data_IF_672906102457
#
_entry.id   IF_672906102457
#
_cell.length_a   1.000
_cell.length_b   1.000
_cell.length_c   1.000
_cell.angle_alpha   90.00
_cell.angle_beta   90.00
_cell.angle_gamma   90.00
#
_symmetry.space_group_name_H-M   'P 1'
#
loop_
_entity.id
_entity.type
_entity.pdbx_description
1 polymer ?
#
# COMPACT_ATOMS: atom_id res chain seq x y z
N UNK A 1 -1.06 57.11 46.64
CA UNK A 1 -1.12 56.03 46.03
C UNK A 1 0.14 54.95 45.58
N UNK A 2 0.51 54.16 45.99
CA UNK A 2 1.62 53.39 45.49
C UNK A 2 1.64 52.78 44.09
N UNK A 3 3.01 52.87 43.15
CA UNK A 3 3.41 53.10 42.06
C UNK A 3 3.02 51.88 41.67
N UNK A 4 2.31 51.19 40.93
CA UNK A 4 1.94 49.56 41.34
C UNK A 4 3.25 48.92 40.60
N UNK A 5 3.92 48.13 41.39
CA UNK A 5 5.32 47.03 40.97
C UNK A 5 5.63 46.73 39.43
N UNK A 6 6.46 47.09 38.90
CA UNK A 6 6.98 46.63 37.61
C UNK A 6 7.58 45.35 37.81
N UNK A 7 6.47 44.23 36.74
CA UNK A 7 6.50 43.01 36.78
C UNK A 7 8.37 42.57 36.97
N UNK A 8 8.44 41.83 37.12
CA UNK A 8 10.26 41.60 36.51
C UNK A 8 9.97 41.24 35.25
N UNK A 9 11.06 41.06 34.93
CA UNK A 9 11.27 40.44 33.61
C UNK A 9 10.84 38.91 33.17
N UNK A 10 10.34 38.90 32.36
CA UNK A 10 9.72 37.73 31.78
C UNK A 10 8.01 37.03 32.59
N UNK A 11 7.64 37.66 33.54
CA UNK A 11 6.37 37.07 34.58
C UNK A 11 5.34 37.62 33.32
N UNK A 12 5.82 38.32 32.69
CA UNK A 12 4.25 38.62 31.47
C UNK A 12 3.52 39.67 32.01
N UNK A 13 2.59 40.30 31.21
CA UNK A 13 1.22 41.42 31.77
C UNK A 13 -0.04 40.91 31.71
N UNK A 14 -0.95 41.04 32.41
CA UNK A 14 -2.64 40.38 32.66
C UNK A 14 -3.28 41.92 32.83
N UNK A 15 -4.51 42.29 31.60
CA UNK A 15 -5.27 43.57 31.89
C UNK A 15 -6.18 43.17 31.13
N UNK A 16 -7.52 43.86 31.51
CA UNK A 16 -8.86 43.97 30.94
C UNK A 16 -8.33 44.86 30.04
N UNK A 17 -8.93 44.57 28.59
CA UNK A 17 -9.22 45.55 27.42
C UNK A 17 -10.63 45.70 27.48
N UNK A 18 -10.70 46.74 26.33
CA UNK A 18 -11.82 47.85 26.61
C UNK A 18 -13.41 46.77 26.47
N UNK A 19 -12.96 45.75 25.32
CA UNK A 19 -14.29 44.99 25.20
C UNK A 19 -14.58 44.10 26.14
N UNK A 20 -14.17 44.01 27.15
CA UNK A 20 -14.28 42.79 28.62
C UNK A 20 -13.15 41.92 28.68
N UNK A 21 -13.02 41.76 27.76
CA UNK A 21 -11.88 40.72 28.16
C UNK A 21 -10.62 40.78 28.52
N UNK A 22 -10.09 39.83 29.11
CA UNK A 22 -8.70 39.82 29.80
C UNK A 22 -7.58 39.52 28.50
N UNK A 23 -6.58 40.07 28.99
CA UNK A 23 -5.37 39.63 27.98
C UNK A 23 -4.13 39.57 28.51
N UNK A 24 -3.81 38.37 28.51
CA UNK A 24 -2.17 37.53 29.22
C UNK A 24 -1.56 38.01 28.01
N UNK A 25 -0.05 38.64 27.93
CA UNK A 25 1.02 38.39 27.51
C UNK A 25 2.31 38.11 27.64
N UNK A 26 3.26 37.51 27.20
CA UNK A 26 4.75 37.31 27.57
C UNK A 26 5.51 37.11 26.25
N UNK A 27 7.15 37.38 26.68
CA UNK A 27 7.36 37.37 25.76
C UNK A 27 8.32 35.22 25.56
N UNK A 28 7.89 34.15 24.40
CA UNK A 28 7.97 33.26 24.22
C UNK A 28 8.92 33.07 23.19
N UNK A 29 9.41 31.72 23.27
CA UNK A 29 10.68 30.66 22.17
C UNK A 29 9.28 30.55 21.34
N UNK A 30 9.57 30.77 19.82
CA UNK A 30 8.87 30.88 18.77
C UNK A 30 9.49 29.81 18.05
N UNK A 31 9.13 28.89 16.50
CA UNK A 31 9.62 27.80 16.51
C UNK A 31 10.49 28.27 15.39
N UNK A 32 10.97 29.63 15.09
CA UNK A 32 11.84 30.72 14.21
C UNK A 32 13.04 30.89 15.16
N UNK A 33 13.11 30.33 16.45
CA UNK A 33 14.26 30.15 17.32
C UNK A 33 14.19 31.40 17.76
N UNK A 34 13.24 32.51 17.87
CA UNK A 34 13.39 33.78 18.14
C UNK A 34 12.63 33.61 19.65
N UNK A 35 12.91 34.92 20.19
CA UNK A 35 11.41 35.18 21.46
C UNK A 35 11.06 36.48 21.24
N UNK A 36 9.26 35.96 21.04
CA UNK A 36 8.56 36.74 20.59
C UNK A 36 7.45 37.27 21.37
N UNK A 37 6.64 38.50 21.82
CA UNK A 37 5.28 38.55 22.39
C UNK A 37 4.30 38.48 21.93
N UNK A 38 4.08 37.14 22.83
CA UNK A 38 2.19 36.69 22.37
C UNK A 38 1.72 36.79 23.16
N UNK A 39 0.66 36.68 22.96
CA UNK A 39 -1.16 37.76 23.88
C UNK A 39 -1.85 36.21 23.62
N UNK A 40 -1.98 35.51 25.14
CA UNK A 40 -3.29 35.42 24.87
C UNK A 40 -4.45 35.57 25.61
N UNK A 41 -6.05 35.06 25.31
CA UNK A 41 -7.14 35.96 26.02
C UNK A 41 -8.11 34.61 27.07
N UNK A 42 -8.68 35.62 28.01
CA UNK A 42 -9.60 34.66 28.46
C UNK A 42 -10.99 35.63 28.53
N UNK A 43 -11.93 35.48 28.85
CA UNK A 43 -13.11 36.03 30.07
C UNK A 43 -13.04 36.20 31.03
N UNK A 44 -12.48 35.34 31.94
CA UNK A 44 -11.98 36.34 33.17
C UNK A 44 -10.11 35.93 33.34
N UNK A 45 -10.07 36.80 34.63
CA UNK A 45 -8.53 36.40 34.83
C UNK A 45 -7.91 35.59 34.59
N UNK A 46 -8.47 34.82 35.69
CA UNK A 46 -8.32 33.21 35.71
C UNK A 46 -7.83 32.62 34.57
N UNK A 47 -8.83 32.65 33.91
CA UNK A 47 -8.98 31.96 32.58
C UNK A 47 -7.42 32.32 31.44
N UNK A 48 -7.36 34.04 31.28
CA UNK A 48 -6.22 34.41 30.68
C UNK A 48 -4.78 34.13 31.67
N UNK A 49 -4.52 34.05 32.83
CA UNK A 49 -3.63 33.57 34.10
C UNK A 49 -3.05 32.06 33.45
N UNK A 50 -4.01 31.28 33.39
CA UNK A 50 -4.07 29.61 33.29
C UNK A 50 -3.12 29.35 31.88
N UNK A 51 -3.61 30.47 30.95
CA UNK A 51 -2.82 29.99 29.56
C UNK A 51 -2.00 31.17 29.40
N UNK A 52 -2.14 31.73 30.25
CA UNK A 52 -0.41 32.15 30.07
C UNK A 52 0.31 31.71 30.81
N UNK A 53 0.14 31.26 32.03
CA UNK A 53 1.03 30.44 32.92
C UNK A 53 1.13 29.23 31.92
N UNK A 54 0.83 28.69 31.09
CA UNK A 54 1.00 27.60 30.48
C UNK A 54 1.99 27.87 29.39
N UNK A 55 1.61 28.98 28.32
CA UNK A 55 2.12 29.20 27.45
C UNK A 55 3.49 29.53 27.76
N UNK A 56 3.76 29.35 29.23
CA UNK A 56 5.19 30.29 29.87
C UNK A 56 6.12 28.98 30.26
N UNK A 57 5.30 28.43 30.60
CA UNK A 57 5.86 26.76 31.08
C UNK A 57 6.24 25.77 29.77
N UNK A 58 4.93 25.94 28.84
CA UNK A 58 5.53 25.60 27.05
C UNK A 58 6.97 26.47 26.70
N UNK A 59 7.00 27.38 27.27
CA UNK A 59 8.41 27.77 26.01
C UNK A 59 9.49 27.43 26.86
N UNK A 60 9.58 27.50 28.74
CA UNK A 60 10.64 27.48 29.26
C UNK A 60 10.90 25.62 29.15
N UNK A 61 9.76 24.76 28.88
CA UNK A 61 9.86 23.10 28.59
C UNK A 61 10.53 23.44 27.37
N UNK A 62 11.25 24.70 26.40
CA UNK A 62 11.84 24.42 24.99
C UNK A 62 10.68 23.89 24.06
N UNK A 63 9.19 23.80 24.52
CA UNK A 63 8.68 23.46 23.21
C UNK A 63 8.50 25.51 22.50
N UNK A 64 8.67 25.62 21.53
CA UNK A 64 8.10 26.95 21.05
C UNK A 64 7.05 27.00 20.59
N UNK A 65 6.62 28.38 20.68
CA UNK A 65 5.35 28.89 19.88
C UNK A 65 5.20 28.91 18.47
N UNK A 66 4.18 28.29 18.01
CA UNK A 66 3.91 28.07 16.36
C UNK A 66 3.86 29.53 15.97
N UNK A 67 4.63 30.10 14.60
CA UNK A 67 4.33 31.08 14.26
C UNK A 67 3.63 31.08 13.14
N UNK A 68 2.84 30.01 12.54
CA UNK A 68 2.42 29.44 11.61
C UNK A 68 1.14 30.41 11.60
N UNK A 69 0.64 31.05 10.09
CA UNK A 69 -0.68 31.73 9.94
C UNK A 69 -1.28 30.71 9.34
N UNK A 70 -0.85 29.85 8.49
CA UNK A 70 -1.28 28.62 7.51
C UNK A 70 -2.63 27.99 7.98
N UNK A 71 -3.29 27.62 7.19
CA UNK A 71 -4.86 26.55 7.37
C UNK A 71 -4.24 24.97 7.04
N UNK A 72 -4.46 24.40 7.52
CA UNK A 72 -4.44 22.83 7.35
C UNK A 72 -4.53 23.02 5.92
N UNK A 73 -5.34 23.14 4.87
CA UNK A 73 -5.51 23.28 3.78
C UNK A 73 -4.30 23.63 2.88
N UNK A 74 -4.01 25.02 3.34
CA UNK A 74 -2.92 25.61 2.54
C UNK A 74 -1.88 24.80 2.81
N UNK A 75 -1.43 24.52 4.19
CA UNK A 75 -0.15 23.79 4.27
C UNK A 75 -0.11 22.25 3.46
N UNK A 76 -1.47 21.36 3.73
CA UNK A 76 -1.22 19.95 2.58
C UNK A 76 -1.15 20.26 1.55
N UNK A 77 -1.67 21.56 1.11
CA UNK A 77 -1.28 21.88 -0.20
C UNK A 77 0.29 22.35 -1.07
N UNK A 78 0.79 22.56 -0.13
CA UNK A 78 2.18 23.16 0.06
C UNK A 78 2.72 22.13 0.02
N UNK A 79 2.59 21.08 1.26
CA UNK A 79 3.53 19.74 1.14
C UNK A 79 3.46 18.64 -0.02
N UNK A 80 1.87 18.68 -0.40
CA UNK A 80 1.35 17.87 -1.70
C UNK A 80 2.76 18.47 -2.67
N UNK A 81 2.27 19.56 -3.23
CA UNK A 81 2.75 20.02 -4.15
C UNK A 81 4.51 20.12 -4.15
N UNK A 82 5.04 20.31 -3.19
CA UNK A 82 6.08 21.03 -2.84
C UNK A 82 7.29 20.08 -2.42
N UNK A 83 6.74 18.73 -1.40
CA UNK A 83 7.64 18.18 -0.98
C UNK A 83 6.94 16.82 -1.21
N UNK A 84 5.98 16.51 -1.29
CA UNK A 84 4.94 14.79 -1.58
C UNK A 84 5.63 14.90 -3.50
N UNK A 85 5.63 15.73 -4.44
CA UNK A 85 5.40 15.17 -5.55
C UNK A 85 6.65 14.54 -6.00
N UNK A 86 7.79 15.49 -5.10
CA UNK A 86 9.12 14.94 -5.81
C UNK A 86 9.70 13.66 -5.10
N UNK A 87 9.10 13.53 -3.97
CA UNK A 87 9.73 12.55 -2.97
C UNK A 87 8.99 10.88 -2.89
N UNK A 88 7.99 10.87 -3.68
CA UNK A 88 6.93 9.89 -3.99
C UNK A 88 6.49 9.53 -5.01
N UNK A 89 6.05 8.01 -5.63
CA UNK A 89 5.60 7.96 -6.55
C UNK A 89 4.48 8.02 -7.23
N UNK A 90 4.34 8.41 -8.34
CA UNK A 90 3.06 9.24 -8.85
C UNK A 90 1.52 8.56 -8.46
N UNK A 91 1.62 7.50 -8.46
CA UNK A 91 0.93 6.48 -7.77
C UNK A 91 0.25 6.68 -6.34
N UNK A 92 1.17 7.18 -5.43
CA UNK A 92 1.45 7.37 -3.99
C UNK A 92 0.92 8.95 -3.51
N UNK A 93 1.58 9.43 -4.90
CA UNK A 93 0.89 11.32 -5.06
C UNK A 93 -0.59 11.85 -5.19
N UNK A 94 -0.69 10.44 -6.26
CA UNK A 94 -1.91 10.93 -6.65
C UNK A 94 -3.37 10.07 -5.71
N UNK A 95 -2.64 8.78 -4.91
CA UNK A 95 -3.62 8.94 -3.87
C UNK A 95 -3.70 9.39 -2.59
N UNK A 96 -2.60 10.13 -2.10
CA UNK A 96 -2.31 11.12 -1.17
C UNK A 96 -2.91 12.10 -1.48
N UNK A 97 -3.32 12.63 -2.69
CA UNK A 97 -4.23 14.12 -3.23
C UNK A 97 -5.37 13.86 -3.02
N UNK A 98 -5.97 12.77 -3.62
CA UNK A 98 -7.38 12.06 -3.34
C UNK A 98 -7.61 11.88 -1.89
N UNK A 99 -6.78 11.73 -1.26
CA UNK A 99 -7.08 11.11 0.72
C UNK A 99 -7.65 12.67 1.36
N UNK A 100 -6.35 13.53 0.74
CA UNK A 100 -6.28 14.95 1.56
C UNK A 100 -7.74 15.28 0.84
N UNK A 101 -7.88 16.02 0.23
CA UNK A 101 -9.28 16.38 -0.71
C UNK A 101 -10.18 15.88 -0.31
N UNK A 102 -10.30 14.97 -0.58
CA UNK A 102 -11.88 13.88 -0.30
C UNK A 102 -11.96 13.65 1.46
N UNK A 103 -11.19 13.97 2.68
CA UNK A 103 -11.28 13.26 4.10
C UNK A 103 -10.49 14.13 4.39
N UNK A 104 -9.34 14.52 4.16
CA UNK A 104 -8.88 15.70 5.17
C UNK A 104 -9.37 16.92 5.32
N UNK A 105 -9.37 17.61 3.81
CA UNK A 105 -10.10 19.21 3.92
C UNK A 105 -11.19 19.42 3.88
N UNK A 106 -12.26 18.53 3.93
CA UNK A 106 -13.19 19.00 4.42
C UNK A 106 -13.90 19.41 5.43
N UNK A 107 -12.87 18.67 6.86
CA UNK A 107 -12.86 18.42 8.08
C UNK A 107 -11.84 19.38 8.82
N UNK A 108 -10.92 19.44 8.53
CA UNK A 108 -9.91 20.09 8.69
C UNK A 108 -9.15 21.49 8.07
N UNK A 109 -10.02 21.50 6.53
CA UNK A 109 -8.68 22.32 5.86
C UNK A 109 -9.24 24.00 6.09
N UNK A 110 -10.26 24.57 6.86
CA UNK A 110 -10.16 25.97 7.92
C UNK A 110 -9.22 26.14 9.04
N UNK A 111 -9.07 25.22 9.67
CA UNK A 111 -8.58 25.14 11.19
C UNK A 111 -7.22 25.62 10.76
N UNK A 112 -7.05 26.34 11.99
CA UNK A 112 -5.09 26.67 11.70
C UNK A 112 -4.30 25.88 12.22
N UNK A 113 -3.02 25.49 11.69
CA UNK A 113 -2.27 24.53 11.64
C UNK A 113 -1.53 24.33 12.88
N UNK A 114 -1.44 25.29 13.68
CA UNK A 114 -1.03 25.58 15.06
C UNK A 114 -2.03 25.10 15.89
N UNK A 115 -3.08 24.82 15.85
CA UNK A 115 -4.16 24.71 16.45
C UNK A 115 -4.78 23.35 16.41
N UNK A 116 -4.13 23.14 15.71
CA UNK A 116 -4.64 21.13 15.63
C UNK A 116 -4.00 20.24 16.42
N UNK A 117 -4.82 19.43 17.14
CA UNK A 117 -4.52 18.69 18.18
C UNK A 117 -4.81 17.03 18.18
N UNK A 118 -4.24 16.23 18.82
CA UNK A 118 -4.37 15.25 18.84
C UNK A 118 -5.76 14.25 19.14
N UNK A 119 -6.67 15.15 19.89
CA UNK A 119 -7.98 14.88 19.70
C UNK A 119 -8.84 14.85 18.99
N UNK A 120 -8.30 15.89 17.81
CA UNK A 120 -9.32 16.49 17.10
C UNK A 120 -8.74 15.24 15.77
N UNK A 121 -7.52 14.72 15.69
CA UNK A 121 -7.28 13.98 14.49
C UNK A 121 -7.83 12.83 15.36
N UNK A 122 -8.02 12.27 16.79
CA UNK A 122 -8.56 10.67 16.97
C UNK A 122 -10.04 11.00 16.46
N UNK A 123 -10.93 12.18 16.98
CA UNK A 123 -12.49 12.10 16.34
C UNK A 123 -12.59 12.47 15.47
N UNK A 124 -11.82 12.60 14.46
CA UNK A 124 -11.92 12.46 12.88
C UNK A 124 -11.55 11.32 11.82
N UNK A 125 -11.07 10.38 13.03
CA UNK A 125 -10.43 9.09 12.57
C UNK A 125 -12.20 8.51 12.70
N UNK A 126 -11.96 8.10 13.89
CA UNK A 126 -13.32 7.62 14.56
C UNK A 126 -14.53 8.04 13.37
N UNK A 127 -14.68 9.24 13.42
CA UNK A 127 -16.04 9.97 12.39
C UNK A 127 -15.85 9.40 11.25
N UNK A 128 -14.65 9.28 10.80
CA UNK A 128 -14.49 8.87 9.34
C UNK A 128 -14.39 7.29 9.45
N UNK A 129 -14.46 6.65 10.27
CA UNK A 129 -14.60 5.19 10.21
C UNK A 129 -16.13 4.62 9.62
N UNK A 130 -17.11 5.44 11.01
CA UNK A 130 -18.09 5.31 11.11
C UNK A 130 -19.35 5.71 9.75
N UNK A 131 -18.61 6.75 9.29
CA UNK A 131 -19.62 7.72 7.82
C UNK A 131 -19.61 6.92 6.65
N UNK A 132 -20.60 6.73 6.20
CA UNK A 132 -21.11 6.26 4.76
C UNK A 132 -20.25 7.50 4.08
N UNK A 133 -19.15 7.13 3.00
CA UNK A 133 -18.40 7.82 2.01
C UNK A 133 -19.26 8.15 0.82
N UNK A 134 -20.44 7.65 0.41
CA UNK A 134 -20.95 7.73 -0.37
C UNK A 134 -21.88 9.26 -0.13
N UNK A 135 -22.67 9.58 1.03
CA UNK A 135 -22.98 10.56 1.76
C UNK A 135 -21.79 11.78 2.06
N UNK A 136 -20.74 11.30 2.81
CA UNK A 136 -20.18 12.57 3.37
C UNK A 136 -19.28 13.10 1.75
N UNK A 137 -19.14 12.61 0.32
CA UNK A 137 -19.04 12.96 -0.61
C UNK A 137 -19.90 13.25 -1.48
N UNK A 138 -21.14 12.91 -1.30
CA UNK A 138 -21.70 13.15 -2.53
C UNK A 138 -22.05 12.62 -3.35
N UNK A 139 -21.59 11.60 -3.37
CA UNK A 139 -21.09 10.45 -4.41
C UNK A 139 -22.17 9.86 -5.58
N UNK A 140 -23.24 10.29 -4.67
CA UNK A 140 -24.56 9.37 -5.41
C UNK A 140 -25.59 10.29 -5.83
N UNK A 141 -25.21 11.61 -5.10
CA UNK A 141 -26.23 13.16 -5.51
C UNK A 141 -25.37 13.90 -6.94
N UNK A 142 -24.22 13.75 -7.53
CA UNK A 142 -23.16 13.84 -8.35
C UNK A 142 -23.66 12.89 -8.90
N UNK A 143 -24.29 12.63 -9.42
CA UNK A 143 -24.67 11.14 -10.46
C UNK A 143 -26.11 11.88 -10.95
N UNK A 144 -25.65 11.51 -12.50
CA UNK A 144 -27.05 12.27 -13.46
C UNK A 144 -28.49 11.54 -12.63
N UNK A 145 -29.29 12.16 -12.20
CA UNK A 145 -30.67 11.77 -11.44
C UNK A 145 -31.12 10.34 -11.86
N UNK A 146 -31.54 9.96 -13.34
CA UNK A 146 -31.64 8.61 -13.76
C UNK A 146 -30.60 7.67 -13.67
N UNK A 147 -29.58 8.08 -12.68
CA UNK A 147 -28.45 6.61 -12.17
C UNK A 147 -28.04 6.92 -10.50
N UNK A 148 -29.23 7.92 -10.08
CA UNK A 148 -28.81 7.87 -8.36
C UNK A 148 -29.92 6.66 -7.91
N UNK A 149 -29.26 6.08 -6.81
CA UNK A 149 -29.54 4.50 -6.51
C UNK A 149 -29.77 4.61 -4.92
N UNK A 150 -28.97 5.29 -4.67
CA UNK A 150 -28.69 5.06 -2.89
C UNK A 150 -28.75 6.65 -1.98
N UNK A 151 -28.00 7.24 -1.63
CA UNK A 151 -27.97 7.99 -0.55
C UNK A 151 -28.37 9.66 -1.08
N UNK A 152 -28.37 9.77 -2.42
CA UNK A 152 -29.44 10.93 -2.75
C UNK A 152 -30.54 10.65 -2.83
N UNK A 153 -31.49 9.30 -2.61
CA UNK A 153 -32.95 8.86 -2.78
C UNK A 153 -33.04 8.45 -1.17
N UNK A 154 -32.22 9.39 -0.08
CA UNK A 154 -32.36 8.67 1.05
C UNK A 154 -32.14 7.57 1.52
N UNK A 155 -31.45 6.67 1.12
CA UNK A 155 -31.31 5.12 1.19
C UNK A 155 -29.89 5.13 1.41
N UNK A 156 -29.42 5.03 2.67
CA UNK A 156 -28.03 4.93 2.95
C UNK A 156 -27.60 3.68 2.39
N UNK A 157 -26.54 3.92 2.03
CA UNK A 157 -25.74 2.35 0.82
C UNK A 157 -24.62 1.93 1.89
N UNK A 158 -24.58 2.64 3.41
CA UNK A 158 -23.59 2.24 4.57
C UNK A 158 -22.24 1.61 3.70
N UNK A 159 -21.69 2.36 3.08
CA UNK A 159 -20.17 2.46 2.45
C UNK A 159 -19.40 3.19 3.23
N UNK A 160 -18.73 2.35 4.09
CA UNK A 160 -17.54 2.77 5.30
C UNK A 160 -16.57 2.96 4.21
N UNK A 161 -15.43 3.44 4.47
CA UNK A 161 -14.41 3.22 4.34
C UNK A 161 -13.71 2.12 4.81
N UNK A 162 -12.29 1.57 4.64
CA UNK A 162 -11.62 0.20 4.69
C UNK A 162 -10.82 0.70 5.78
N UNK A 163 -10.68 -0.14 7.16
CA UNK A 163 -9.31 0.16 8.01
C UNK A 163 -8.25 0.54 7.36
N UNK A 164 -8.00 0.04 6.26
CA UNK A 164 -6.44 0.37 5.44
C UNK A 164 -6.95 1.84 5.02
N UNK A 165 -7.80 2.18 4.31
CA UNK A 165 -8.05 3.55 4.24
C UNK A 165 -7.99 4.70 5.43
N UNK A 166 -8.74 4.44 6.55
CA UNK A 166 -8.51 4.80 7.60
C UNK A 166 -7.24 5.48 8.59
N UNK A 167 -6.09 4.10 8.19
CA UNK A 167 -5.09 3.79 8.79
C UNK A 167 -4.26 5.01 7.87
N UNK A 168 -4.39 4.91 6.58
CA UNK A 168 -3.72 5.54 5.45
C UNK A 168 -3.81 6.91 5.53
N UNK A 169 -5.06 7.31 6.32
CA UNK A 169 -5.33 9.09 6.46
C UNK A 169 -4.11 9.25 7.75
N UNK A 170 -4.11 8.32 8.80
CA UNK A 170 -3.25 8.64 9.95
C UNK A 170 -2.03 8.99 8.96
N UNK A 171 -1.14 8.20 8.01
CA UNK A 171 0.03 7.72 7.84
C UNK A 171 0.20 9.21 7.41
N UNK A 172 -0.62 9.92 6.04
CA UNK A 172 -0.83 11.03 5.27
C UNK A 172 -0.39 12.11 6.36
N UNK A 173 -1.22 12.62 7.34
CA UNK A 173 -1.29 13.18 8.39
C UNK A 173 0.19 13.46 9.52
N UNK A 174 0.84 12.11 9.33
CA UNK A 174 2.09 11.87 10.28
C UNK A 174 3.16 12.20 9.72
N UNK A 175 2.97 12.21 8.32
CA UNK A 175 4.14 12.32 7.22
C UNK A 175 4.36 14.09 6.88
N UNK A 176 3.12 14.59 6.77
CA UNK A 176 2.70 16.18 6.56
C UNK A 176 2.98 16.66 7.75
N UNK A 177 2.72 16.26 8.76
CA UNK A 177 3.43 17.08 10.20
C UNK A 177 4.07 16.84 10.69
N UNK A 178 4.99 15.89 10.20
CA UNK A 178 6.52 15.63 10.59
C UNK A 178 7.35 16.73 9.77
N UNK A 179 6.88 16.65 8.49
CA UNK A 179 7.37 18.01 7.60
C UNK A 179 7.36 19.01 8.34
N UNK A 180 6.19 19.53 8.45
CA UNK A 180 5.74 21.18 9.36
C UNK A 180 6.94 21.05 10.37
N UNK A 181 6.90 19.97 11.59
CA UNK A 181 8.12 20.28 12.58
C UNK A 181 9.50 20.46 11.79
N UNK A 182 9.99 19.80 10.93
CA UNK A 182 10.93 19.97 10.02
C UNK A 182 11.11 21.80 9.76
N UNK A 183 10.38 22.20 9.24
CA UNK A 183 10.69 23.54 8.44
C UNK A 183 9.89 24.43 9.82
N UNK A 184 9.79 24.25 10.73
CA UNK A 184 9.80 24.97 12.40
C UNK A 184 8.11 25.74 12.18
N UNK A 185 7.48 24.90 11.23
CA UNK A 185 5.93 25.58 11.37
C UNK A 185 5.36 25.17 12.50
N UNK A 186 5.70 23.84 13.34
CA UNK A 186 5.25 23.54 14.45
C UNK A 186 5.90 22.89 15.28
N UNK A 187 5.87 22.83 16.23
CA UNK A 187 7.07 22.63 17.83
C UNK A 187 7.04 21.19 17.48
N UNK A 188 5.43 20.24 17.18
CA UNK A 188 5.31 18.92 17.43
C UNK A 188 4.79 18.39 16.59
N UNK A 189 4.55 17.23 16.54
CA UNK A 189 3.86 16.81 15.28
C UNK A 189 2.95 15.34 16.19
N UNK A 190 1.37 16.18 16.61
CA UNK A 190 0.52 15.75 17.68
C UNK A 190 -0.33 14.56 16.39
N UNK A 191 0.08 14.17 15.50
CA UNK A 191 -0.45 12.54 15.07
C UNK A 191 0.17 11.62 15.46
N UNK A 192 1.44 11.86 15.96
CA UNK A 192 2.28 10.55 16.29
C UNK A 192 1.64 9.74 17.81
N UNK A 193 1.06 10.59 18.39
CA UNK A 193 0.41 10.28 20.04
C UNK A 193 -1.19 9.57 19.48
N UNK A 194 -1.37 9.74 18.16
CA UNK A 194 -2.80 8.99 17.77
C UNK A 194 -2.77 7.39 17.75
N UNK A 195 -3.09 6.66 18.01
CA UNK A 195 -2.88 5.03 18.07
C UNK A 195 -4.54 4.76 17.47
N UNK A 196 -4.64 3.59 16.67
CA UNK A 196 -5.83 2.90 16.13
C UNK A 196 -5.77 1.73 16.35
N UNK A 197 -6.91 0.94 17.03
CA UNK A 197 -7.22 -0.56 17.40
C UNK A 197 -6.96 -1.15 15.83
N UNK A 198 -6.41 -1.82 15.38
CA UNK A 198 -6.39 -2.85 14.84
C UNK A 198 -7.34 -3.66 14.87
N UNK A 199 -8.51 -4.12 13.50
CA UNK A 199 -8.78 -4.92 13.05
C UNK A 199 -7.97 -6.27 12.72
N UNK A 200 -8.60 -7.48 12.88
CA UNK A 200 -8.17 -8.53 12.45
C UNK A 200 -7.27 -8.77 10.94
N UNK A 201 -5.99 -8.79 10.85
CA UNK A 201 -5.19 -8.84 9.28
C UNK A 201 -6.23 -9.91 8.56
N UNK A 202 -7.32 -9.69 7.47
CA UNK A 202 -7.53 -10.75 6.71
C UNK A 202 -6.56 -11.88 6.58
N UNK A 203 -6.92 -13.15 6.76
CA UNK A 203 -6.15 -13.89 6.33
C UNK A 203 -6.18 -14.39 4.50
N UNK A 204 -5.38 -14.58 4.01
CA UNK A 204 -5.23 -15.37 2.59
C UNK A 204 -5.38 -16.35 2.41
N UNK A 205 -6.09 -16.98 1.83
CA UNK A 205 -6.24 -18.53 1.94
C UNK A 205 -5.22 -19.12 0.63
N UNK A 206 -4.54 -19.68 -0.14
CA UNK A 206 -4.17 -19.99 -1.26
C UNK A 206 -4.92 -20.80 -1.56
N UNK A 207 -4.96 -20.35 -3.20
CA UNK A 207 -5.74 -21.92 -3.93
C UNK A 207 -5.01 -23.21 -3.72
N UNK A 208 -5.90 -24.57 -3.44
CA UNK A 208 -5.12 -25.77 -3.29
C UNK A 208 -5.01 -26.24 -5.11
N UNK A 209 -4.18 -27.37 -4.96
CA UNK A 209 -3.62 -27.58 -6.40
C UNK A 209 -4.81 -28.10 -7.29
N UNK A 210 -5.93 -28.81 -6.29
CA UNK A 210 -6.76 -29.25 -7.06
C UNK A 210 -7.78 -28.03 -7.64
N UNK A 211 -7.72 -26.88 -7.24
CA UNK A 211 -8.57 -25.66 -6.92
C UNK A 211 -7.56 -24.69 -8.75
N UNK A 212 -6.18 -24.87 -8.27
CA UNK A 212 -5.49 -24.62 -9.23
C UNK A 212 -5.38 -25.04 -10.79
N UNK A 213 -5.26 -26.50 -10.38
CA UNK A 213 -5.59 -26.93 -12.12
C UNK A 213 -7.23 -26.97 -12.92
N UNK A 214 -8.05 -26.75 -11.83
CA UNK A 214 -9.62 -26.51 -11.94
C UNK A 214 -9.37 -25.46 -12.66
N UNK A 215 -8.79 -24.65 -12.07
CA UNK A 215 -9.09 -22.65 -12.95
C UNK A 215 -8.30 -22.79 -14.03
N UNK A 216 -6.96 -23.48 -14.13
CA UNK A 216 -6.12 -23.74 -15.18
C UNK A 216 -6.56 -24.33 -16.62
N UNK A 217 -7.73 -25.51 -15.78
CA UNK A 217 -8.09 -26.14 -17.17
C UNK A 217 -9.42 -25.17 -17.78
N UNK A 218 -10.14 -24.54 -16.78
CA UNK A 218 -11.19 -24.02 -17.39
C UNK A 218 -10.60 -22.83 -18.27
N UNK A 219 -9.06 -22.10 -18.04
CA UNK A 219 -9.19 -20.55 -18.61
C UNK A 219 -8.39 -21.68 -20.11
N UNK A 220 -8.36 -22.78 -20.26
CA UNK A 220 -7.82 -22.73 -21.71
C UNK A 220 -8.37 -22.14 -23.34
N UNK A 221 -9.80 -21.97 -23.35
CA UNK A 221 -10.32 -21.47 -24.19
C UNK A 221 -10.40 -19.63 -24.17
N UNK A 222 -9.77 -19.26 -22.97
CA UNK A 222 -9.43 -17.74 -22.55
C UNK A 222 -8.81 -16.94 -23.17
N UNK A 223 -8.54 -15.91 -23.96
CA UNK A 223 -8.00 -15.03 -25.19
C UNK A 223 -6.61 -15.02 -23.56
N UNK A 224 -7.08 -15.26 -22.29
CA UNK A 224 -5.88 -14.59 -21.12
C UNK A 224 -5.57 -15.92 -20.66
N UNK A 225 -5.60 -16.97 -21.29
CA UNK A 225 -5.07 -18.23 -20.67
C UNK A 225 -3.82 -17.99 -20.21
N UNK A 226 -2.77 -17.46 -21.53
CA UNK A 226 -1.14 -17.48 -21.12
C UNK A 226 -1.08 -16.63 -19.45
N UNK A 227 -1.64 -15.33 -19.70
CA UNK A 227 -1.93 -14.50 -18.29
C UNK A 227 -1.89 -15.27 -17.45
N UNK A 228 -3.16 -16.77 -17.07
CA UNK A 228 -3.44 -17.21 -15.60
C UNK A 228 -2.64 -17.80 -15.83
N UNK A 229 -1.39 -19.24 -16.83
CA UNK A 229 -0.88 -19.93 -16.30
C UNK A 229 0.53 -19.24 -15.79
N UNK A 230 0.62 -17.62 -16.14
CA UNK A 230 2.06 -17.16 -15.55
C UNK A 230 1.64 -16.38 -14.33
N UNK A 231 0.37 -16.43 -14.04
CA UNK A 231 0.26 -15.97 -12.69
C UNK A 231 0.03 -17.32 -11.76
N UNK A 232 -0.22 -18.39 -12.18
CA UNK A 232 -0.29 -19.42 -11.02
C UNK A 232 0.91 -20.26 -11.12
N UNK A 233 1.64 -20.06 -12.14
CA UNK A 233 3.16 -21.02 -11.91
C UNK A 233 3.99 -20.23 -11.64
N UNK A 234 4.37 -18.95 -12.13
CA UNK A 234 5.32 -18.00 -11.62
C UNK A 234 5.20 -17.03 -11.01
N UNK A 235 4.12 -16.38 -10.60
CA UNK A 235 3.28 -15.49 -9.30
C UNK A 235 3.74 -14.13 -10.14
N UNK A 236 3.59 -13.87 -11.42
CA UNK A 236 4.11 -12.61 -11.82
C UNK A 236 3.01 -11.74 -11.09
N UNK A 237 3.33 -10.58 -10.57
CA UNK A 237 2.35 -9.30 -10.71
C UNK A 237 1.90 -9.06 -11.32
N UNK A 238 -0.08 -8.62 -11.30
CA UNK A 238 -0.90 -8.46 -12.27
C UNK A 238 -0.12 -6.89 -13.34
N UNK A 239 0.18 -5.84 -12.89
CA UNK A 239 1.12 -4.92 -13.77
C UNK A 239 2.26 -5.47 -14.02
N UNK A 240 3.08 -6.24 -13.90
CA UNK A 240 5.00 -7.03 -14.45
C UNK A 240 3.92 -7.76 -15.71
N UNK A 241 2.94 -8.63 -15.52
CA UNK A 241 2.00 -9.49 -15.95
C UNK A 241 1.45 -8.49 -17.56
N UNK A 242 1.14 -7.80 -17.14
CA UNK A 242 0.07 -6.74 -17.99
C UNK A 242 1.35 -5.60 -18.76
N UNK A 243 2.50 -5.43 -18.03
CA UNK A 243 3.52 -4.99 -18.50
C UNK A 243 4.59 -5.45 -19.53
N UNK A 244 4.84 -6.94 -19.74
CA UNK A 244 5.33 -7.93 -20.26
C UNK A 244 5.27 -7.37 -21.82
N UNK A 245 7.07 -7.06 -22.35
CA UNK A 245 6.90 -7.37 -23.73
C UNK A 245 7.03 -8.76 -24.59
N UNK A 246 7.21 -8.58 -25.38
CA UNK A 246 7.79 -10.01 -26.10
C UNK A 246 9.34 -10.27 -26.11
N UNK A 247 9.98 -8.74 -26.58
CA UNK A 247 11.50 -9.03 -26.03
C UNK A 247 11.92 -8.92 -24.41
N UNK A 248 11.47 -9.22 -23.56
CA UNK A 248 11.82 -9.77 -22.39
C UNK A 248 11.08 -11.00 -22.25
N UNK A 249 11.28 -12.18 -23.26
CA UNK A 249 10.91 -13.25 -22.92
C UNK A 249 11.33 -13.58 -24.50
N UNK A 250 12.36 -14.89 -24.08
CA UNK A 250 12.85 -15.91 -24.19
C UNK A 250 12.33 -17.36 -24.75
N UNK A 251 11.44 -17.54 -25.95
CA UNK A 251 11.01 -18.85 -25.52
C UNK A 251 11.56 -20.02 -26.15
N UNK A 252 12.61 -19.91 -26.42
CA UNK A 252 14.10 -20.97 -27.27
C UNK A 252 14.64 -21.33 -25.42
N UNK A 253 15.01 -20.68 -24.84
CA UNK A 253 15.84 -20.81 -23.60
C UNK A 253 14.72 -21.00 -22.37
N UNK A 254 13.42 -20.54 -22.71
CA UNK A 254 12.18 -20.61 -21.87
C UNK A 254 12.79 -20.11 -20.34
N UNK A 255 12.90 -18.37 -20.72
CA UNK A 255 13.13 -17.82 -19.68
C UNK A 255 12.44 -16.14 -20.26
N UNK A 256 11.88 -15.24 -18.97
CA UNK A 256 11.65 -14.24 -19.11
C UNK A 256 12.47 -13.21 -18.17
N UNK A 257 11.84 -11.99 -18.03
CA UNK A 257 12.70 -11.17 -17.32
C UNK A 257 11.54 -9.68 -17.27
N UNK A 258 11.39 -9.84 -15.99
CA UNK A 258 10.94 -8.54 -15.07
C UNK A 258 11.61 -7.35 -15.74
N UNK A 259 11.00 -6.35 -16.24
CA UNK A 259 11.80 -5.33 -16.60
C UNK A 259 10.88 -3.43 -16.13
N UNK A 260 9.49 -4.66 -16.35
CA UNK A 260 8.69 -3.02 -16.01
C UNK A 260 7.08 -3.74 -15.79
N UNK A 261 6.48 -2.33 -15.23
CA UNK A 261 4.90 -2.67 -15.14
C UNK A 261 3.77 -1.84 -15.64
N UNK A 262 3.17 -2.45 -15.93
CA UNK A 262 1.56 -1.57 -16.25
C UNK A 262 1.26 -0.78 -15.16
N UNK A 263 0.22 0.10 -14.97
CA UNK A 263 -0.14 0.51 -13.88
C UNK A 263 -1.38 1.67 -14.27
N UNK A 264 -2.70 1.79 -13.84
CA UNK A 264 -3.24 3.15 -13.99
C UNK A 264 -3.52 3.80 -12.89
N UNK A 265 -2.94 5.53 -13.40
CA UNK A 265 -2.70 6.23 -12.16
C UNK A 265 -3.26 7.46 -12.79
N UNK A 266 -4.08 7.73 -12.10
CA UNK A 266 -4.66 9.60 -12.10
C UNK A 266 -5.81 9.63 -13.52
N UNK A 267 -6.45 8.53 -14.08
CA UNK A 267 -7.14 7.73 -15.23
C UNK A 267 -6.10 7.62 -16.66
N UNK A 268 -4.69 7.61 -16.51
CA UNK A 268 -3.92 6.96 -17.40
C UNK A 268 -3.50 5.72 -17.30
N UNK A 269 -3.35 5.02 -18.44
CA UNK A 269 -2.28 3.81 -18.57
C UNK A 269 -0.71 4.23 -18.18
N UNK A 270 0.10 3.93 -17.26
CA UNK A 270 1.91 3.98 -17.43
C UNK A 270 2.20 2.82 -17.41
N UNK A 271 3.80 2.70 -17.97
CA UNK A 271 4.52 1.90 -18.23
C UNK A 271 5.20 2.42 -17.04
N UNK A 272 5.56 1.61 -16.03
CA UNK A 272 6.49 2.01 -15.00
C UNK A 272 8.11 1.16 -14.44
N UNK A 273 8.63 1.57 -14.07
CA UNK A 273 9.94 0.74 -14.01
C UNK A 273 9.59 -0.46 -12.55
N UNK A 274 10.09 -1.02 -12.39
CA UNK A 274 9.68 -1.97 -10.86
C UNK A 274 10.15 -1.02 -10.12
N UNK A 275 9.68 -1.54 -8.48
CA UNK A 275 9.66 -1.00 -7.44
C UNK A 275 11.34 -0.72 -6.49
N UNK A 276 11.71 -1.85 -7.17
CA UNK A 276 12.76 -1.88 -6.36
C UNK A 276 14.17 -2.79 -7.88
N UNK A 277 15.46 -2.06 -8.06
CA UNK A 277 16.01 -3.38 -7.82
C UNK A 277 15.90 -4.56 -8.32
N UNK A 278 15.96 -5.23 -7.00
CA UNK A 278 15.54 -6.59 -6.82
C UNK A 278 14.17 -7.19 -7.52
N UNK A 279 13.56 -6.09 -8.37
CA UNK A 279 11.93 -6.33 -8.74
C UNK A 279 12.49 -6.57 -10.20
N UNK A 280 13.52 -6.28 -10.73
CA UNK A 280 14.01 -6.35 -12.03
C UNK A 280 14.18 -8.02 -11.92
N UNK A 281 13.83 -8.80 -12.70
CA UNK A 281 14.76 -10.22 -12.31
C UNK A 281 13.90 -11.46 -13.65
N UNK A 282 15.36 -12.37 -13.75
CA UNK A 282 14.50 -13.55 -14.62
C UNK A 282 14.06 -14.54 -14.00
N UNK A 283 13.09 -15.09 -14.78
CA UNK A 283 12.06 -16.06 -14.24
C UNK A 283 12.52 -17.42 -15.08
N UNK A 284 12.90 -18.81 -15.14
CA UNK A 284 12.11 -19.51 -15.77
C UNK A 284 10.90 -19.86 -15.95
N UNK A 285 10.70 -20.18 -17.16
CA UNK A 285 9.03 -20.48 -17.59
C UNK A 285 9.05 -21.80 -17.99
N UNK A 286 8.08 -22.68 -17.10
CA UNK A 286 7.71 -24.24 -17.17
C UNK A 286 7.04 -24.22 -18.65
N UNK A 287 7.39 -25.52 -19.47
CA UNK A 287 7.20 -26.16 -20.73
C UNK A 287 5.42 -25.24 -20.95
N UNK A 288 4.40 -25.41 -19.93
CA UNK A 288 3.57 -25.02 -20.12
C UNK A 288 3.36 -23.50 -20.49
N UNK A 289 4.05 -22.56 -19.55
CA UNK A 289 3.93 -21.60 -19.93
C UNK A 289 4.53 -21.22 -21.73
N UNK A 290 5.76 -22.04 -21.42
CA UNK A 290 6.06 -21.56 -22.83
C UNK A 290 5.11 -22.17 -24.27
N UNK A 291 4.51 -22.97 -23.64
CA UNK A 291 3.88 -23.51 -24.75
C UNK A 291 2.22 -22.30 -24.82
N UNK A 292 1.74 -22.34 -23.62
CA UNK A 292 0.71 -20.89 -23.80
C UNK A 292 1.30 -19.65 -23.95
N UNK A 293 2.84 -19.37 -23.92
CA UNK A 293 2.74 -18.07 -24.53
C UNK A 293 2.84 -18.34 -26.22
N UNK A 294 3.60 -19.43 -26.51
CA UNK A 294 3.15 -19.83 -28.12
C UNK A 294 2.25 -19.51 -28.62
N UNK A 295 0.85 -20.08 -28.30
CA UNK A 295 -0.24 -19.61 -28.64
C UNK A 295 -0.72 -18.72 -28.24
N UNK A 296 -0.53 -17.39 -26.90
CA UNK A 296 -0.48 -16.00 -27.13
C UNK A 296 -0.34 -15.28 -28.42
N UNK A 297 1.04 -15.69 -28.96
CA UNK A 297 1.85 -14.99 -29.88
C UNK A 297 1.14 -15.17 -31.34
N UNK A 298 0.23 -16.37 -31.45
CA UNK A 298 0.02 -17.07 -32.62
C UNK A 298 -1.51 -16.11 -32.60
N UNK A 299 -2.32 -16.05 -31.36
CA UNK A 299 -3.62 -15.18 -31.11
C UNK A 299 -3.47 -13.73 -31.51
N UNK A 300 -2.61 -13.26 -31.05
CA UNK A 300 -1.95 -11.58 -31.17
C UNK A 300 -1.70 -11.42 -32.80
N UNK A 301 -0.61 -12.45 -33.71
CA UNK A 301 -1.10 -12.16 -35.07
C UNK A 301 -2.56 -12.38 -35.49
N UNK A 302 -2.76 -12.84 -35.45
CA UNK A 302 -4.15 -13.45 -36.02
C UNK A 302 -5.39 -12.27 -35.97
N UNK A 303 -5.47 -11.63 -34.37
CA UNK A 303 -5.62 -10.33 -34.36
C UNK A 303 -5.37 -9.49 -35.00
N UNK A 304 -3.89 -9.26 -35.26
CA UNK A 304 -3.65 -8.02 -35.72
C UNK A 304 -3.53 -7.64 -37.37
N UNK A 305 -4.12 -9.21 -37.67
CA UNK A 305 -4.28 -9.34 -39.71
C UNK A 305 -6.18 -8.93 -39.49
N UNK A 306 -6.91 -9.42 -38.51
CA UNK A 306 -8.00 -8.85 -38.37
C UNK A 306 -8.45 -7.59 -38.06
N UNK A 307 -7.64 -7.13 -37.70
CA UNK A 307 -7.89 -5.68 -36.88
C UNK A 307 -7.39 -5.02 -38.48
N UNK A 308 -6.25 -5.36 -39.13
CA UNK A 308 -5.92 -4.28 -40.24
C UNK A 308 -5.49 -2.98 -39.76
N UNK A 309 -5.85 -1.86 -40.28
CA UNK A 309 -5.50 -0.51 -40.61
C UNK A 309 -5.83 -0.06 -38.69
N UNK A 310 -6.81 -0.69 -38.28
CA UNK A 310 -7.24 -0.45 -36.67
C UNK A 310 -6.62 -0.96 -35.81
N UNK A 311 -5.43 -2.00 -35.86
CA UNK A 311 -4.26 -2.10 -34.99
C UNK A 311 -3.56 -1.12 -34.33
N UNK A 312 -3.97 -0.11 -33.04
CA UNK A 312 -3.05 0.18 -32.20
C UNK A 312 -1.71 -0.44 -31.32
N UNK A 313 -1.02 -1.23 -31.99
CA UNK A 313 0.02 -2.07 -31.13
C UNK A 313 1.04 -1.12 -30.54
N UNK A 314 1.41 -1.22 -29.43
CA UNK A 314 1.99 -0.41 -28.61
C UNK A 314 3.35 -0.61 -29.57
N UNK A 315 4.33 0.36 -29.55
CA UNK A 315 5.93 0.60 -30.24
C UNK A 315 6.32 -0.28 -28.91
N UNK A 316 5.85 -0.79 -27.34
CA UNK A 316 6.63 -0.89 -26.49
C UNK A 316 5.99 -2.78 -26.70
N UNK A 317 5.57 -2.90 -27.87
CA UNK A 317 5.53 -4.87 -28.38
C UNK A 317 5.26 -5.88 -26.96
N UNK A 318 3.93 -5.46 -26.35
CA UNK A 318 3.59 -6.22 -25.01
C UNK A 318 2.64 -7.35 -25.57
N UNK A 319 3.08 -8.42 -24.65
CA UNK A 319 2.64 -9.62 -24.54
C UNK A 319 1.31 -9.39 -24.91
N UNK A 320 0.39 -8.93 -23.79
CA UNK A 320 -1.06 -9.09 -23.31
C UNK A 320 -1.39 -7.99 -23.93
N UNK A 321 -2.27 -7.76 -25.05
CA UNK A 321 -3.21 -6.24 -25.49
C UNK A 321 -4.77 -6.95 -26.03
N UNK A 322 -5.17 -5.91 -26.21
CA UNK A 322 -6.68 -5.97 -26.48
C UNK A 322 -6.68 -6.64 -28.36
N UNK A 323 -7.81 -7.39 -29.03
CA UNK A 323 -7.74 -7.10 -30.07
C UNK A 323 -7.42 -6.63 -30.99
N UNK A 324 -7.52 -5.15 -30.62
CA UNK A 324 -6.96 -3.90 -31.50
C UNK A 324 -5.43 -3.45 -31.32
N UNK A 325 -5.06 -4.14 -30.21
CA UNK A 325 -3.32 -3.75 -30.11
C UNK A 325 -3.12 -3.09 -28.85
N UNK A 326 -4.34 -2.70 -28.01
CA UNK A 326 -4.02 -1.70 -27.26
C UNK A 326 -3.60 -2.27 -25.60
N UNK A 327 -2.79 -1.62 -24.88
CA UNK A 327 -2.71 -2.45 -23.48
C UNK A 327 -4.00 -2.49 -22.65
N UNK A 328 -4.07 -3.65 -22.19
CA UNK A 328 -5.39 -4.36 -21.20
C UNK A 328 -5.20 -3.79 -19.99
N UNK A 329 -6.57 -2.84 -19.97
CA UNK A 329 -7.66 -2.40 -18.87
C UNK A 329 -7.04 -2.66 -17.47
N UNK A 330 -6.05 -2.75 -15.96
CA UNK A 330 -6.01 -4.16 -15.19
C UNK A 330 -7.47 -4.16 -14.43
N UNK A 331 -8.41 -3.66 -14.89
CA UNK A 331 -9.54 -3.89 -14.39
C UNK A 331 -9.96 -4.69 -15.42
N UNK A 332 -10.01 -4.88 -16.15
CA UNK A 332 -10.73 -5.78 -17.33
C UNK A 332 -9.72 -7.21 -16.80
N UNK A 333 -8.55 -7.13 -16.82
CA UNK A 333 -8.23 -8.53 -16.35
C UNK A 333 -9.28 -9.31 -15.18
N UNK A 334 -9.08 -8.13 -13.88
CA UNK A 334 -9.45 -8.55 -12.54
C UNK A 334 -10.78 -9.10 -13.12
N UNK A 335 -11.97 -8.38 -13.69
CA UNK A 335 -13.16 -9.21 -13.91
C UNK A 335 -12.86 -10.19 -14.62
N UNK A 336 -12.38 -10.38 -15.88
CA UNK A 336 -12.37 -11.48 -16.80
C UNK A 336 -11.87 -12.79 -15.58
N UNK A 337 -11.01 -12.50 -15.07
CA UNK A 337 -10.32 -13.41 -13.66
C UNK A 337 -11.73 -13.87 -12.45
N UNK A 338 -12.62 -12.69 -12.30
CA UNK A 338 -13.51 -13.55 -11.42
C UNK A 338 -14.64 -14.11 -12.00
N UNK A 339 -14.80 -13.78 -13.72
CA UNK A 339 -15.93 -14.67 -14.42
C UNK A 339 -15.32 -15.90 -14.49
N UNK A 340 -14.17 -16.13 -14.73
CA UNK A 340 -13.06 -17.59 -14.86
C UNK A 340 -13.31 -18.48 -13.09
N UNK A 341 -13.17 -17.64 -12.36
CA UNK A 341 -13.22 -18.45 -10.85
C UNK A 341 -14.82 -18.93 -11.15
N UNK A 342 -15.74 -18.30 -11.15
CA UNK A 342 -17.07 -18.47 -11.24
C UNK A 342 -17.50 -19.99 -12.44
N UNK A 343 -16.63 -19.94 -13.61
CA UNK A 343 -17.04 -20.94 -14.54
C UNK A 343 -16.26 -22.02 -14.02
N UNK A 344 -14.80 -22.36 -13.47
CA UNK A 344 -13.99 -23.07 -12.96
C UNK A 344 -14.88 -23.73 -11.42
N UNK A 345 -15.71 -22.94 -10.87
CA UNK A 345 -16.12 -23.97 -9.95
C UNK A 345 -15.29 -23.78 -8.78
N UNK A 346 -14.48 -22.44 -8.69
CA UNK A 346 -13.71 -22.43 -7.13
C UNK A 346 -14.09 -21.36 -6.68
N UNK A 347 -13.70 -21.42 -5.33
CA UNK A 347 -13.85 -20.09 -4.34
C UNK A 347 -13.23 -18.72 -4.92
N UNK A 348 -14.10 -17.40 -4.26
CA UNK A 348 -13.57 -16.40 -5.05
C UNK A 348 -12.51 -15.93 -4.58
N UNK A 349 -11.36 -15.80 -4.95
CA UNK A 349 -9.68 -15.05 -4.85
C UNK A 349 -9.96 -14.12 -5.49
N UNK A 350 -9.04 -12.94 -5.56
CA UNK A 350 -8.48 -11.89 -5.94
C UNK A 350 -7.17 -12.31 -7.19
N UNK A 351 -7.14 -11.63 -7.91
CA UNK A 351 -5.81 -12.18 -9.01
C UNK A 351 -4.94 -12.08 -8.63
N UNK A 352 -4.00 -11.03 -7.50
CA UNK A 352 -3.68 -10.95 -6.72
C UNK A 352 -2.91 -12.21 -5.83
N UNK A 353 -4.00 -12.72 -5.47
CA UNK A 353 -4.08 -14.15 -4.57
C UNK A 353 -3.53 -15.46 -5.20
N UNK A 354 -3.60 -15.74 -6.44
CA UNK A 354 -2.80 -16.48 -7.86
C UNK A 354 -1.34 -16.50 -7.06
N UNK A 355 -0.59 -14.97 -6.97
CA UNK A 355 0.80 -14.74 -6.54
C UNK A 355 1.01 -15.59 -4.95
N UNK A 356 0.14 -15.50 -3.80
CA UNK A 356 0.11 -16.29 -2.82
C UNK A 356 0.42 -17.72 -3.04
N UNK A 357 -0.46 -18.07 -4.07
CA UNK A 357 -1.02 -19.87 -4.49
C UNK A 357 0.51 -20.20 -5.11
N UNK A 358 0.91 -19.89 -5.57
CA UNK A 358 2.06 -19.76 -6.50
C UNK A 358 3.25 -19.98 -5.44
N UNK A 359 3.39 -18.99 -4.33
CA UNK A 359 4.24 -19.27 -3.49
C UNK A 359 4.06 -20.23 -2.51
N UNK A 360 3.03 -20.31 -2.31
CA UNK A 360 2.32 -22.20 -0.98
C UNK A 360 2.67 -23.41 -2.05
N UNK A 361 2.16 -23.46 -3.49
CA UNK A 361 2.38 -24.20 -4.15
C UNK A 361 4.32 -25.12 -4.33
N UNK A 362 5.10 -23.43 -4.37
CA UNK A 362 6.27 -24.05 -4.38
C UNK A 362 7.07 -24.28 -3.44
N UNK A 363 6.26 -23.77 -2.26
CA UNK A 363 6.99 -24.50 -0.64
C UNK A 363 6.71 -26.11 -0.90
N UNK A 364 5.23 -26.42 -1.03
CA UNK A 364 4.86 -27.53 -1.04
C UNK A 364 5.77 -28.59 -1.86
N UNK A 365 6.34 -27.96 -3.07
CA UNK A 365 7.55 -28.97 -3.58
C UNK A 365 9.04 -28.64 -3.14
N UNK A 366 8.93 -28.23 -2.10
CA UNK A 366 10.27 -28.17 -0.83
C UNK A 366 11.17 -27.24 -1.77
N UNK A 367 10.48 -25.77 -2.54
CA UNK A 367 11.14 -24.76 -2.67
C UNK A 367 11.51 -23.97 -1.41
N UNK A 368 13.10 -23.46 -1.29
CA UNK A 368 13.53 -22.58 -0.26
C UNK A 368 13.10 -21.54 -0.16
N UNK A 369 12.98 -20.78 1.02
CA UNK A 369 12.77 -19.17 0.92
C UNK A 369 13.02 -18.55 0.50
N UNK A 370 14.12 -18.97 0.37
CA UNK A 370 15.08 -17.81 -0.86
C UNK A 370 15.00 -18.09 -2.49
N UNK A 371 14.65 -18.80 -2.65
CA UNK A 371 14.32 -19.33 -3.90
C UNK A 371 12.82 -18.84 -4.35
N UNK A 372 11.81 -18.85 -3.73
CA UNK A 372 10.81 -18.23 -3.59
C UNK A 372 10.54 -17.14 -3.30
N UNK A 373 11.45 -16.17 -2.69
CA UNK A 373 11.65 -14.75 -2.48
C UNK A 373 12.35 -14.19 -4.14
N UNK A 374 13.08 -15.02 -4.43
CA UNK A 374 13.81 -14.62 -5.79
C UNK A 374 12.85 -14.58 -7.05
N UNK A 375 12.29 -15.91 -7.02
CA UNK A 375 11.62 -16.20 -8.19
C UNK A 375 10.02 -15.29 -8.12
N UNK A 376 9.44 -14.42 -6.68
CA UNK A 376 8.54 -13.53 -6.80
C UNK A 376 9.00 -12.09 -6.82
N UNK A 377 10.30 -12.11 -6.63
CA UNK A 377 11.00 -10.66 -6.73
C UNK A 377 10.55 -9.99 -5.22
N UNK A 378 10.37 -10.56 -3.71
CA UNK A 378 9.84 -10.05 -2.41
C UNK A 378 11.09 -9.33 -2.43
N UNK A 379 10.98 -8.30 -1.61
CA UNK A 379 12.27 -7.14 -1.45
C UNK A 379 12.49 -7.45 0.12
N UNK A 380 11.72 -8.36 1.04
CA UNK A 380 11.92 -8.98 2.17
C UNK A 380 11.64 -10.34 2.45
N UNK A 381 12.76 -11.45 3.02
CA UNK A 381 12.24 -12.70 3.55
C UNK A 381 10.92 -12.49 4.16
N UNK A 382 10.70 -11.69 5.08
CA UNK A 382 9.28 -11.46 5.79
C UNK A 382 8.47 -11.56 5.00
N UNK A 383 8.17 -10.95 3.73
CA UNK A 383 6.90 -11.05 2.79
C UNK A 383 6.78 -12.52 2.28
N UNK A 384 8.26 -13.02 2.32
CA UNK A 384 7.67 -14.87 2.04
C UNK A 384 7.20 -15.92 3.09
N UNK A 385 7.76 -15.41 4.23
CA UNK A 385 7.48 -16.06 5.61
C UNK A 385 5.90 -15.89 5.66
N UNK A 386 5.25 -14.53 5.76
CA UNK A 386 3.96 -14.05 6.32
C UNK A 386 2.91 -15.17 5.57
N UNK A 387 3.60 -16.04 3.73
CA UNK A 387 2.93 -16.78 2.99
C UNK A 387 2.86 -18.43 3.92
N UNK A 388 4.20 -18.54 4.78
CA UNK A 388 3.98 -19.86 5.23
C UNK A 388 3.54 -20.14 6.41
N UNK A 389 2.74 -18.83 6.89
CA UNK A 389 1.71 -19.30 8.15
C UNK A 389 0.36 -19.80 7.64
N UNK A 390 0.54 -20.36 6.57
CA UNK A 390 -0.35 -21.47 5.99
C UNK A 390 0.06 -22.49 5.38
N UNK A 391 0.50 -23.81 6.67
CA UNK A 391 1.18 -24.66 6.30
C UNK A 391 -0.14 -25.69 6.29
N UNK A 392 -0.24 -26.06 5.27
CA UNK A 392 -1.62 -27.14 5.54
C UNK A 392 -1.33 -28.44 5.96
N UNK A 393 -2.02 -29.07 7.11
CA UNK A 393 -1.62 -30.04 8.00
C UNK A 393 -1.42 -30.99 7.40
N UNK A 394 -1.83 -31.37 5.91
CA UNK A 394 -1.67 -32.63 4.54
C UNK A 394 -0.29 -32.52 4.74
N UNK A 395 0.35 -31.05 4.39
CA UNK A 395 1.81 -31.02 4.19
C UNK A 395 2.82 -30.68 5.66
N UNK A 396 2.11 -30.68 6.38
CA UNK A 396 2.86 -31.11 8.27
C UNK A 396 3.10 -32.74 7.81
N UNK A 397 1.86 -33.64 7.46
CA UNK A 397 1.30 -34.96 7.86
C UNK A 397 2.86 -35.24 6.99
N UNK A 398 2.63 -35.40 5.65
CA UNK A 398 3.07 -35.37 4.66
C UNK A 398 5.16 -35.48 5.11
N UNK A 399 5.60 -34.16 6.22
CA UNK A 399 6.97 -33.94 6.42
C UNK A 399 7.24 -34.77 7.79
N UNK A 400 6.42 -34.95 8.67
CA UNK A 400 6.91 -36.06 9.17
C UNK A 400 6.63 -37.56 9.13
N UNK A 401 5.62 -38.13 8.41
CA UNK A 401 5.85 -38.89 7.65
C UNK A 401 7.52 -39.40 7.20
N UNK A 402 7.95 -38.52 6.34
CA UNK A 402 9.23 -38.50 5.86
C UNK A 402 10.08 -38.17 6.85
N UNK A 403 10.41 -37.97 7.90
CA UNK A 403 10.80 -37.80 9.33
C UNK A 403 10.82 -39.11 9.83
N UNK A 404 9.68 -39.65 9.71
CA UNK A 404 8.95 -40.67 10.27
C UNK A 404 10.16 -42.28 9.39
N UNK A 405 9.95 -42.17 7.92
CA UNK A 405 10.60 -42.97 7.41
C UNK A 405 12.36 -42.52 7.78
N UNK A 406 12.90 -41.72 7.59
CA UNK A 406 14.54 -41.64 7.48
C UNK A 406 14.96 -42.33 8.96
N UNK A 407 13.96 -41.83 9.93
CA UNK A 407 14.33 -42.36 11.55
C UNK A 407 13.95 -43.92 11.54
N UNK A 408 13.32 -44.40 10.51
CA UNK A 408 13.18 -46.29 10.81
C UNK A 408 14.17 -47.11 9.96
N UNK A 409 15.50 -46.06 9.26
CA UNK A 409 16.46 -46.82 8.51
C UNK A 409 16.19 -48.00 8.34
N UNK A 410 16.01 -47.85 6.39
CA UNK A 410 16.33 -48.46 5.63
C UNK A 410 17.42 -49.26 6.34
N UNK A 411 16.81 -50.89 6.69
CA UNK A 411 18.22 -51.73 6.90
C UNK A 411 18.78 -52.61 5.83
N UNK A 412 19.43 -51.97 5.10
CA UNK A 412 20.16 -51.96 3.85
C UNK A 412 21.29 -51.47 3.94
N UNK A 413 22.21 -51.85 5.23
CA UNK A 413 23.65 -51.08 5.03
C UNK A 413 24.33 -51.76 3.82
N UNK A 414 24.79 -51.30 2.57
CA UNK A 414 25.53 -52.05 2.12
C UNK A 414 26.24 -52.27 2.90
N UNK A 415 26.72 -53.62 2.52
CA UNK A 415 27.22 -55.35 2.65
C UNK A 415 29.13 -54.27 2.38
N UNK A 416 29.40 -53.69 3.29
CA UNK A 416 31.03 -53.65 3.22
C UNK A 416 31.57 -54.95 3.50
N UNK A 417 31.56 -55.83 2.03
CA UNK A 417 32.68 -56.88 2.19
C UNK A 417 34.27 -56.90 2.28
N UNK A 418 34.33 -57.47 3.50
CA UNK A 418 35.67 -57.47 4.20
C UNK A 418 36.73 -57.75 3.15
N UNK A 419 37.08 -56.91 1.96
CA UNK A 419 38.16 -57.53 1.13
C UNK A 419 40.03 -56.99 1.96
N UNK A 420 40.45 -57.99 2.89
CA UNK A 420 41.79 -57.88 3.39
C UNK A 420 42.59 -58.12 2.11
N UNK A 421 43.39 -56.97 1.82
CA UNK A 421 44.43 -56.98 0.86
C UNK A 421 45.22 -56.52 1.81
N UNK A 422 46.43 -57.36 2.24
CA UNK A 422 47.58 -57.32 2.91
C UNK A 422 48.60 -56.46 2.44
N UNK A 423 49.22 -55.25 3.18
CA UNK A 423 50.30 -54.51 2.71
C UNK A 423 51.71 -55.40 2.55
N UNK A 424 52.56 -55.31 1.76
CA UNK A 424 53.57 -56.28 1.67
C UNK A 424 54.26 -54.60 2.97
N UNK A 425 54.84 -55.46 3.59
CA UNK A 425 56.59 -54.35 4.12
C UNK A 425 57.67 -54.53 3.50
N UNK A 426 58.03 -53.63 3.20
CA UNK A 426 59.11 -53.90 1.87
C UNK A 426 60.63 -53.04 2.69
N UNK A 427 61.33 -54.01 3.26
CA UNK A 427 62.97 -53.41 4.00
C UNK A 427 63.47 -52.43 3.44
#
# INVERSE_FOLDING_TARGET
>A
MAKPKKNANNEGTIYQRRDGRWEGSAYVLTTDGTYKRRSVYGKTWDEAHEKLTRLKADSLNGLPVSTSKMTIAEYLTYWLTNVAQGKVRRTTYVNYESLVRNYVTPEFGRKKLARLTSRDIRAFLTKTAATCQCCAQGKDKNRPEHKRRCCALGKCCTKLPSDRTVRFLLVILRAALQHAVREDELPRNVARNVELSMGAKREIEPLTVKEGRQLLAAARDNRLWAAYELAVRIGLRRGELLGLRWSDVDLHEGVLTVRQALQRVGGELLIVAPKTQRSARRVALPSECVTALRAQRAQQLADRKAAGPNWKGSAQGLVFTTKNGTPIEPRNLNRSFEALCVRAGVRKVRFHDLRHTCASLLHEQGADARMIMEVLGHSSIRVTMDIYTFVRLDSQRSAFDRVGDALRGDGNEPDDGDGAAGVPVAI
#
